data_IF_960398535319
#
_entry.id   IF_960398535319
#
_cell.length_a   1.000
_cell.length_b   1.000
_cell.length_c   1.000
_cell.angle_alpha   90.00
_cell.angle_beta   90.00
_cell.angle_gamma   90.00
#
_symmetry.space_group_name_H-M   'P 1'
#
loop_
_entity.id
_entity.type
_entity.pdbx_description
1 polymer ?
#
# COMPACT_ATOMS: atom_id res chain seq x y z
N UNK A 1 -20.47 -44.43 5.50
CA UNK A 1 -20.34 -43.49 4.50
C UNK A 1 -19.33 -42.60 4.20
N UNK A 2 -18.46 -43.26 3.34
CA UNK A 2 -17.15 -42.71 3.03
C UNK A 2 -16.97 -42.39 1.44
N UNK A 3 -17.44 -40.99 1.36
CA UNK A 3 -17.73 -40.69 -0.71
C UNK A 3 -18.31 -39.04 -0.81
N UNK A 4 -18.31 -38.31 0.50
CA UNK A 4 -19.00 -37.29 0.68
C UNK A 4 -17.81 -35.55 0.15
N UNK A 5 -16.75 -36.17 0.08
CA UNK A 5 -15.60 -35.22 0.07
C UNK A 5 -14.73 -34.85 -1.38
N UNK A 6 -14.75 -34.13 -2.08
CA UNK A 6 -14.18 -34.31 -3.31
C UNK A 6 -13.34 -32.67 -2.93
N UNK A 7 -11.99 -32.92 -3.14
CA UNK A 7 -10.96 -32.57 -3.46
C UNK A 7 -10.75 -31.54 -4.46
N UNK A 8 -10.49 -30.18 -4.33
CA UNK A 8 -10.57 -29.56 -5.88
C UNK A 8 -9.59 -28.56 -5.72
N UNK A 9 -8.61 -28.59 -6.88
CA UNK A 9 -7.23 -27.86 -7.14
C UNK A 9 -7.62 -27.00 -8.03
N UNK A 10 -7.38 -25.25 -8.18
CA UNK A 10 -7.15 -24.49 -9.09
C UNK A 10 -5.79 -24.34 -9.56
N UNK A 11 -5.40 -24.57 -10.31
CA UNK A 11 -3.78 -24.18 -11.10
C UNK A 11 -3.45 -23.52 -12.57
N UNK A 12 -2.80 -22.73 -12.26
CA UNK A 12 -2.43 -21.50 -13.41
C UNK A 12 -0.91 -22.42 -14.27
N UNK A 13 -1.20 -22.32 -15.41
CA UNK A 13 -0.03 -23.23 -15.88
C UNK A 13 0.36 -22.03 -17.19
N UNK A 14 1.47 -21.81 -16.77
CA UNK A 14 2.19 -20.91 -17.90
C UNK A 14 3.54 -21.10 -18.02
N UNK A 15 4.59 -21.29 -19.46
CA UNK A 15 6.08 -21.03 -19.01
C UNK A 15 6.59 -19.79 -18.29
N UNK A 16 5.98 -18.97 -18.36
CA UNK A 16 6.19 -17.22 -17.94
C UNK A 16 5.76 -17.23 -16.53
N UNK A 17 6.98 -16.47 -16.17
CA UNK A 17 6.69 -16.04 -14.52
C UNK A 17 6.41 -14.01 -14.41
N UNK A 18 5.69 -13.64 -13.94
CA UNK A 18 5.95 -12.34 -13.80
C UNK A 18 6.55 -11.63 -11.96
N UNK A 19 7.41 -11.33 -12.31
CA UNK A 19 7.83 -9.94 -11.22
C UNK A 19 7.60 -8.89 -11.27
N UNK A 20 7.17 -8.60 -10.04
CA UNK A 20 6.63 -7.23 -9.94
C UNK A 20 7.40 -6.58 -8.85
N UNK A 21 6.80 -5.17 -8.52
CA UNK A 21 7.58 -3.76 -7.90
C UNK A 21 6.62 -2.95 -7.92
N UNK A 22 5.77 -2.58 -7.08
CA UNK A 22 4.35 -1.44 -6.78
C UNK A 22 5.20 -0.28 -5.71
N UNK A 23 4.45 1.12 -6.18
CA UNK A 23 4.89 2.09 -5.53
C UNK A 23 3.45 3.04 -4.87
N UNK A 24 3.56 3.77 -4.34
CA UNK A 24 1.90 4.24 -4.25
C UNK A 24 1.04 4.42 -5.27
N UNK A 25 1.62 4.82 -6.82
CA UNK A 25 0.95 5.27 -7.95
C UNK A 25 1.37 4.25 -8.94
N UNK A 26 2.52 3.45 -9.24
CA UNK A 26 2.61 2.80 -10.24
C UNK A 26 3.20 1.52 -9.08
N UNK A 27 2.54 0.25 -10.63
CA UNK A 27 3.61 -1.00 -11.11
C UNK A 27 4.07 -1.13 -11.76
N UNK A 28 5.62 -1.66 -11.65
CA UNK A 28 6.79 -2.21 -12.88
C UNK A 28 6.20 -3.70 -13.00
N UNK A 29 6.09 -4.12 -13.86
CA UNK A 29 5.97 -5.84 -13.81
C UNK A 29 7.33 -6.26 -15.20
N UNK A 30 8.25 -7.43 -14.52
CA UNK A 30 8.68 -7.96 -15.86
C UNK A 30 8.56 -9.52 -15.89
N UNK A 31 8.16 -9.79 -17.16
CA UNK A 31 8.15 -10.77 -17.28
C UNK A 31 9.29 -11.86 -17.78
N UNK A 32 9.07 -13.10 -17.43
CA UNK A 32 10.33 -14.03 -17.61
C UNK A 32 9.94 -15.59 -18.03
N UNK A 33 10.74 -16.48 -18.81
CA UNK A 33 10.80 -17.46 -18.82
C UNK A 33 11.09 -18.53 -17.56
N UNK A 34 10.29 -19.32 -17.17
CA UNK A 34 10.85 -20.26 -16.02
C UNK A 34 11.79 -21.09 -16.20
N UNK A 35 12.19 -21.32 -17.06
CA UNK A 35 13.19 -21.93 -17.38
C UNK A 35 14.77 -21.59 -17.69
N UNK A 36 15.27 -20.04 -18.35
CA UNK A 36 16.39 -19.74 -18.57
C UNK A 36 15.87 -18.37 -18.19
N UNK A 37 15.00 -17.57 -17.22
CA UNK A 37 14.88 -16.33 -17.25
C UNK A 37 15.24 -15.28 -18.16
N UNK A 38 14.89 -15.73 -19.50
CA UNK A 38 14.84 -14.65 -20.86
C UNK A 38 13.31 -14.03 -20.79
N UNK A 39 13.38 -12.81 -21.28
CA UNK A 39 12.37 -11.64 -21.17
C UNK A 39 11.56 -12.20 -21.88
N UNK A 40 9.89 -12.76 -21.54
CA UNK A 40 8.65 -12.89 -22.16
C UNK A 40 8.12 -11.56 -23.00
N UNK A 41 8.10 -11.17 -24.21
CA UNK A 41 7.17 -10.11 -24.52
C UNK A 41 6.02 -10.55 -24.50
N UNK A 42 5.20 -9.32 -24.92
CA UNK A 42 3.75 -9.70 -25.41
C UNK A 42 2.79 -10.52 -24.08
N UNK A 43 3.20 -10.46 -23.15
CA UNK A 43 2.23 -10.79 -21.85
C UNK A 43 1.07 -9.87 -21.62
N UNK A 44 0.04 -10.05 -21.58
CA UNK A 44 -1.46 -9.12 -21.27
C UNK A 44 -1.40 -9.81 -19.65
N UNK A 45 -1.05 -8.41 -19.13
CA UNK A 45 -1.47 -7.75 -17.91
C UNK A 45 -2.51 -7.47 -17.29
N UNK A 46 -3.42 -8.00 -16.08
CA UNK A 46 -4.46 -7.12 -15.68
C UNK A 46 -3.87 -7.00 -14.28
N UNK A 47 -4.46 -5.43 -14.01
CA UNK A 47 -3.84 -5.69 -12.54
C UNK A 47 -5.36 -4.94 -11.85
N UNK A 48 -5.58 -5.60 -10.23
CA UNK A 48 -6.69 -5.26 -9.51
C UNK A 48 -6.74 -6.03 -8.27
N UNK A 49 -7.52 -5.37 -7.67
CA UNK A 49 -7.72 -5.03 -6.53
C UNK A 49 -8.52 -6.38 -5.36
N UNK A 50 -9.02 -7.60 -6.93
CA UNK A 50 -9.88 -8.33 -6.41
C UNK A 50 -11.46 -7.61 -6.29
N UNK A 51 -11.92 -6.85 -6.82
CA UNK A 51 -13.53 -5.94 -7.13
C UNK A 51 -13.47 -5.71 -8.65
N UNK A 52 -12.34 -5.74 -9.08
CA UNK A 52 -12.16 -5.01 -10.23
C UNK A 52 -10.68 -4.81 -11.42
N UNK A 53 -10.81 -4.61 -12.25
CA UNK A 53 -9.25 -4.38 -13.16
C UNK A 53 -8.97 -3.14 -12.90
N UNK A 54 -8.54 -2.02 -12.41
CA UNK A 54 -7.77 -1.10 -12.37
C UNK A 54 -6.76 -0.42 -13.41
N UNK A 55 -6.06 -1.19 -14.22
CA UNK A 55 -5.60 -0.90 -15.27
C UNK A 55 -4.70 -2.17 -16.10
N UNK A 56 -4.63 -2.18 -17.40
CA UNK A 56 -3.82 -3.38 -17.71
C UNK A 56 -3.12 -2.70 -18.74
N UNK A 57 -2.27 -3.47 -19.52
CA UNK A 57 -0.98 -3.65 -20.38
C UNK A 57 -0.52 -4.82 -21.42
N UNK A 58 0.07 -4.53 -21.98
CA UNK A 58 1.43 -5.84 -22.35
C UNK A 58 2.53 -5.19 -22.43
N UNK A 59 3.39 -6.31 -21.80
CA UNK A 59 4.99 -5.78 -21.76
C UNK A 59 5.70 -6.11 -23.37
N UNK A 60 6.52 -5.25 -22.91
CA UNK A 60 7.38 -4.45 -24.45
C UNK A 60 8.17 -5.63 -24.52
N UNK A 61 9.56 -5.40 -25.90
CA UNK A 61 10.57 -5.99 -26.32
C UNK A 61 11.24 -6.79 -25.06
N UNK A 62 11.66 -6.13 -23.96
CA UNK A 62 12.20 -6.60 -22.45
C UNK A 62 11.34 -7.61 -21.91
N UNK A 63 10.43 -7.67 -22.28
CA UNK A 63 9.43 -8.43 -21.06
C UNK A 63 8.67 -7.26 -19.79
N UNK A 64 8.70 -6.11 -20.09
CA UNK A 64 8.38 -5.41 -19.14
C UNK A 64 7.00 -4.32 -19.20
N UNK A 65 6.73 -3.90 -18.41
CA UNK A 65 5.71 -2.89 -18.74
C UNK A 65 5.09 -2.27 -17.06
N UNK A 66 5.11 -1.02 -17.35
CA UNK A 66 4.58 0.00 -16.50
C UNK A 66 3.45 0.48 -16.31
N UNK A 67 2.64 0.56 -15.31
CA UNK A 67 0.98 0.64 -14.96
C UNK A 67 1.05 1.88 -14.33
N UNK A 68 0.02 2.86 -14.53
CA UNK A 68 0.00 4.12 -13.67
C UNK A 68 -1.35 4.17 -13.27
N UNK A 69 -0.96 3.60 -11.17
CA UNK A 69 -2.67 3.68 -10.69
C UNK A 69 -2.23 3.91 -9.34
N UNK A 70 -3.00 4.32 -8.80
CA UNK A 70 -3.12 4.52 -7.08
C UNK A 70 -3.09 2.58 -6.67
N UNK A 71 -2.23 2.40 -5.80
CA UNK A 71 -1.82 0.65 -5.37
C UNK A 71 -2.54 1.02 -3.97
N UNK A 72 -3.49 0.12 -4.29
CA UNK A 72 -4.48 -0.41 -3.19
C UNK A 72 -3.66 -1.64 -2.09
N UNK A 73 -3.20 -1.38 -0.45
CA UNK A 73 -2.77 -2.57 0.17
C UNK A 73 -2.93 -3.51 0.05
N UNK A 74 -3.87 -4.25 -0.87
CA UNK A 74 -3.76 -5.65 -1.56
C UNK A 74 -4.18 -5.66 -2.95
N UNK A 75 -3.46 -6.32 -4.14
CA UNK A 75 -3.74 -6.69 -5.68
C UNK A 75 -2.95 -7.58 -6.03
N UNK A 76 -3.24 -7.84 -7.06
CA UNK A 76 -2.93 -8.62 -7.89
C UNK A 76 -2.59 -8.46 -9.14
N UNK A 77 -1.85 -9.04 -10.13
CA UNK A 77 -1.42 -9.46 -11.62
C UNK A 77 -1.93 -10.61 -11.50
N UNK A 78 -3.02 -10.37 -13.21
CA UNK A 78 -3.51 -11.68 -13.92
C UNK A 78 -3.02 -11.79 -14.97
N UNK A 79 -1.92 -12.41 -15.42
CA UNK A 79 -1.18 -12.50 -16.16
C UNK A 79 -1.32 -13.69 -17.65
N UNK A 80 -1.24 -13.32 -19.09
CA UNK A 80 -1.68 -14.33 -19.79
C UNK A 80 -0.33 -14.22 -20.92
N UNK A 81 0.31 -15.05 -20.57
CA UNK A 81 1.83 -14.77 -21.86
C UNK A 81 1.23 -15.34 -23.41
N UNK A 82 1.77 -15.01 -24.23
CA UNK A 82 1.83 -15.08 -25.98
C UNK A 82 1.07 -15.92 -25.91
N UNK A 83 1.77 -17.70 -25.53
CA UNK A 83 1.43 -18.90 -25.67
C UNK A 83 0.02 -19.61 -25.20
N UNK A 84 -0.37 -18.41 -24.26
CA UNK A 84 -2.07 -18.39 -23.85
C UNK A 84 -2.07 -19.19 -22.57
N UNK A 85 -1.13 -19.24 -21.58
CA UNK A 85 -0.86 -19.67 -20.18
C UNK A 85 -1.12 -18.99 -19.50
N UNK A 86 -1.45 -19.05 -18.56
CA UNK A 86 -2.40 -17.86 -17.15
C UNK A 86 -1.26 -18.13 -16.00
N UNK A 87 -0.90 -16.58 -15.58
CA UNK A 87 -0.24 -17.03 -14.02
C UNK A 87 -0.87 -15.88 -12.91
N UNK A 88 -0.28 -15.68 -11.99
CA UNK A 88 -1.18 -14.65 -10.91
C UNK A 88 0.25 -14.78 -9.76
N UNK A 89 0.05 -13.24 -9.98
CA UNK A 89 1.20 -12.72 -8.60
C UNK A 89 0.30 -11.58 -7.56
N UNK A 90 0.32 -11.91 -6.54
CA UNK A 90 0.00 -11.36 -5.33
C UNK A 90 0.93 -10.16 -4.87
N UNK A 91 0.62 -8.97 -4.70
CA UNK A 91 1.44 -7.58 -4.79
C UNK A 91 0.92 -7.00 -3.11
N UNK A 92 1.44 -6.40 -1.97
CA UNK A 92 1.31 -5.97 -1.23
C UNK A 92 1.82 -4.83 -1.22
N UNK A 93 1.15 -3.94 -1.15
CA UNK A 93 1.79 -2.23 -0.96
C UNK A 93 1.57 -1.99 0.68
N UNK A 94 2.64 -1.91 1.15
CA UNK A 94 2.76 -1.13 2.41
C UNK A 94 3.32 0.16 1.78
N UNK A 95 3.07 1.83 2.43
CA UNK A 95 3.42 2.87 2.38
C UNK A 95 4.63 2.62 3.47
N UNK A 96 6.01 2.18 2.58
CA UNK A 96 6.83 2.08 3.44
C UNK A 96 7.92 3.30 3.56
N UNK A 97 7.57 4.63 2.83
CA UNK A 97 8.17 5.64 2.51
C UNK A 97 8.04 6.08 4.34
N UNK A 98 9.29 6.61 4.21
CA UNK A 98 9.72 7.39 5.67
C UNK A 98 9.73 8.71 5.39
N UNK A 99 9.41 8.53 4.14
CA UNK A 99 9.42 10.74 3.92
C UNK A 99 8.53 11.18 3.45
N UNK A 100 7.50 10.99 4.54
CA UNK A 100 6.65 12.07 5.22
C UNK A 100 6.23 12.80 5.76
N UNK A 101 5.47 13.41 6.17
CA UNK A 101 5.38 14.53 7.10
C UNK A 101 4.90 13.22 7.99
N UNK A 102 5.48 13.31 9.53
CA UNK A 102 5.07 12.34 10.77
C UNK A 102 4.78 13.04 11.77
N UNK A 103 3.43 12.80 12.53
CA UNK A 103 3.15 13.48 13.48
C UNK A 103 3.30 12.46 14.97
N UNK A 104 4.22 13.14 16.04
CA UNK A 104 4.05 11.92 17.72
C UNK A 104 3.30 12.93 18.19
N UNK A 105 2.45 11.95 18.78
CA UNK A 105 1.67 12.64 19.72
C UNK A 105 2.03 11.53 21.02
N UNK A 106 2.03 12.54 21.90
CA UNK A 106 2.40 11.77 23.26
C UNK A 106 1.59 12.47 24.54
N UNK A 107 1.03 11.45 25.72
CA UNK A 107 0.61 11.96 26.51
C UNK A 107 1.85 11.74 27.94
N UNK A 108 1.40 12.53 29.28
CA UNK A 108 2.11 12.24 30.01
C UNK A 108 1.79 10.76 30.72
N UNK A 109 0.98 9.88 30.60
CA UNK A 109 0.60 8.84 31.04
C UNK A 109 -0.37 8.17 29.95
N UNK A 110 -0.30 6.49 29.95
CA UNK A 110 -1.38 5.75 29.49
C UNK A 110 -2.60 5.68 29.52
N UNK A 111 -3.11 5.77 30.63
CA UNK A 111 -4.27 5.72 31.60
C UNK A 111 -4.64 6.66 32.56
N UNK A 112 -5.99 6.98 32.30
CA UNK A 112 -6.41 8.33 32.78
C UNK A 112 -7.52 7.88 33.83
N UNK A 113 -8.19 9.09 34.90
CA UNK A 113 -9.44 7.99 35.48
C UNK A 113 -10.33 9.36 35.56
N UNK A 114 -11.53 9.15 35.45
CA UNK A 114 -12.81 10.39 35.02
C UNK A 114 -12.49 11.66 35.94
N UNK A 115 -12.48 12.82 35.36
CA UNK A 115 -12.02 14.29 36.12
C UNK A 115 -10.28 14.24 36.08
N UNK A 116 -9.94 13.22 35.52
CA UNK A 116 -8.14 13.80 35.69
C UNK A 116 -8.10 14.67 34.04
N UNK A 117 -6.80 15.69 34.25
CA UNK A 117 -6.85 16.40 33.56
C UNK A 117 -5.45 15.78 32.49
N UNK A 118 -5.96 15.61 31.04
CA UNK A 118 -5.15 15.15 30.24
C UNK A 118 -4.01 16.19 28.98
N UNK A 119 -2.68 15.96 29.14
CA UNK A 119 -1.91 17.18 28.95
C UNK A 119 -1.12 16.10 27.30
N UNK A 120 -1.45 16.64 26.16
CA UNK A 120 -0.78 16.46 24.69
C UNK A 120 -0.17 17.16 24.05
N UNK A 121 1.18 16.72 23.47
CA UNK A 121 2.06 17.19 22.90
C UNK A 121 1.74 16.26 21.68
N UNK A 122 2.08 17.46 20.65
CA UNK A 122 2.64 17.08 19.45
C UNK A 122 3.84 17.78 18.37
N UNK A 123 4.45 16.52 18.41
CA UNK A 123 5.75 16.91 17.27
C UNK A 123 5.48 16.62 16.14
N UNK A 124 5.61 17.47 15.37
CA UNK A 124 5.42 17.03 13.76
C UNK A 124 6.99 17.03 12.96
N UNK A 125 7.34 16.38 12.39
CA UNK A 125 8.81 16.22 11.11
C UNK A 125 8.39 15.39 9.92
N UNK A 126 9.42 16.46 9.37
CA UNK A 126 8.89 16.41 7.71
C UNK A 126 10.72 15.22 7.68
N UNK A 127 10.32 13.72 6.83
CA UNK A 127 11.55 13.13 6.55
C UNK A 127 11.61 13.12 5.39
N UNK A 128 13.12 13.84 4.75
CA UNK A 128 13.20 13.86 3.53
C UNK A 128 14.34 12.64 2.97
N UNK A 129 15.01 11.82 4.27
CA UNK A 129 15.40 10.86 3.88
C UNK A 129 15.47 9.52 5.33
N UNK A 130 16.08 8.39 5.64
CA UNK A 130 15.90 7.89 7.15
C UNK A 130 16.96 8.16 8.34
N UNK A 131 17.64 9.02 7.54
CA UNK A 131 18.76 9.72 8.81
C UNK A 131 18.18 11.07 8.86
N UNK A 132 17.79 11.98 7.69
CA UNK A 132 17.72 13.33 8.07
C UNK A 132 16.41 13.65 7.90
N UNK A 133 15.66 14.25 8.87
CA UNK A 133 14.64 15.34 9.01
C UNK A 133 14.47 16.72 9.64
N UNK A 134 13.54 17.29 9.14
CA UNK A 134 13.41 18.82 9.21
C UNK A 134 12.05 19.23 10.57
N UNK A 135 11.85 19.83 11.40
CA UNK A 135 10.32 20.51 11.96
C UNK A 135 9.38 20.28 10.39
N UNK A 136 8.61 20.46 11.18
CA UNK A 136 7.59 21.04 10.01
C UNK A 136 7.30 22.11 9.81
N UNK A 137 6.31 22.60 8.76
CA UNK A 137 6.07 24.25 8.79
C UNK A 137 5.05 24.31 9.56
N UNK A 138 4.57 25.57 10.34
CA UNK A 138 3.65 25.68 11.30
C UNK A 138 2.84 26.11 10.59
N UNK A 139 1.48 25.12 10.74
CA UNK A 139 0.06 24.98 10.11
C UNK A 139 -1.23 25.42 11.06
N UNK A 140 -2.08 25.17 10.94
CA UNK A 140 -3.53 25.31 11.89
C UNK A 140 -3.65 23.58 12.26
N UNK A 141 -3.59 23.16 12.72
CA UNK A 141 -3.87 21.25 13.64
C UNK A 141 -5.24 21.56 14.26
N UNK A 142 -6.27 20.34 14.11
CA UNK A 142 -7.43 20.32 15.00
C UNK A 142 -6.60 18.74 15.60
N UNK A 143 -6.83 19.15 17.02
CA UNK A 143 -6.97 18.11 17.96
C UNK A 143 -8.54 17.30 18.52
N UNK A 144 -8.81 16.24 17.88
CA UNK A 144 -10.32 15.77 18.21
C UNK A 144 -10.12 14.47 18.95
N UNK A 145 -10.71 14.35 20.31
CA UNK A 145 -10.98 13.58 21.29
C UNK A 145 -12.29 13.46 21.62
N UNK A 146 -11.89 12.05 20.97
CA UNK A 146 -13.63 10.96 20.89
C UNK A 146 -13.47 10.08 21.89
N UNK A 147 -14.57 9.01 22.11
CA UNK A 147 -14.76 8.21 23.40
C UNK A 147 -14.70 7.15 22.58
N UNK A 148 -14.74 6.04 23.67
CA UNK A 148 -15.06 4.65 23.44
C UNK A 148 -15.92 4.16 22.31
N UNK A 149 -16.71 4.78 21.87
CA UNK A 149 -17.73 4.39 20.75
C UNK A 149 -17.54 5.26 19.48
N UNK A 150 -16.03 5.97 20.00
CA UNK A 150 -16.14 7.04 18.67
C UNK A 150 -16.68 8.16 18.42
N UNK A 151 -17.24 8.40 19.64
CA UNK A 151 -18.50 9.50 19.73
C UNK A 151 -17.63 11.15 19.96
N UNK A 152 -17.78 12.18 18.61
CA UNK A 152 -17.14 13.23 19.05
C UNK A 152 -16.85 13.79 20.42
N UNK A 153 -15.88 14.03 21.62
CA UNK A 153 -15.78 14.62 22.82
C UNK A 153 -16.04 16.72 22.65
N UNK A 154 -14.38 16.56 22.62
CA UNK A 154 -13.81 17.74 22.36
C UNK A 154 -13.13 18.09 20.96
N UNK A 155 -12.92 19.29 20.59
CA UNK A 155 -12.38 19.47 18.97
C UNK A 155 -11.21 20.63 20.12
N UNK A 156 -9.91 20.53 20.21
CA UNK A 156 -9.07 21.98 20.25
C UNK A 156 -8.37 22.30 18.72
N UNK A 157 -8.49 23.50 18.51
CA UNK A 157 -7.57 24.01 17.43
C UNK A 157 -6.61 24.30 18.03
N UNK A 158 -5.55 24.26 17.24
CA UNK A 158 -4.40 24.71 17.64
C UNK A 158 -3.44 25.01 16.61
N UNK A 159 -2.33 26.41 16.50
CA UNK A 159 -1.38 26.49 15.31
C UNK A 159 0.10 26.84 16.28
N UNK A 160 1.05 26.33 15.76
CA UNK A 160 2.03 26.95 16.65
C UNK A 160 2.54 28.46 16.27
N UNK A 161 3.33 28.67 16.75
CA UNK A 161 3.52 30.40 17.05
C UNK A 161 3.89 31.26 15.70
N UNK A 162 3.23 31.92 14.79
CA UNK A 162 3.52 32.43 13.79
C UNK A 162 2.42 31.84 12.41
N UNK A 163 1.67 30.73 12.67
CA UNK A 163 0.25 30.97 11.95
C UNK A 163 -0.82 32.57 12.27
N UNK A 164 -0.13 33.30 11.37
CA UNK A 164 -1.05 34.60 11.30
C UNK A 164 -2.37 34.61 10.65
#
# INVERSE_FOLDING_TARGET
>A
MVGGYRATTVVFVSDTVALSKVSGNELLVWTAGKKQGEAKPGSEILWTDGLGVMTRGVTDGSGTLQLQHISPERSYILGKDAEGGVFVSENFFYESEIYNTRLYIFTDRPLYRAGDRVDVKVMGREFHDPLHSSPIVSAPAKLSVLDANGSLLQTVNQCHAGCA
#
